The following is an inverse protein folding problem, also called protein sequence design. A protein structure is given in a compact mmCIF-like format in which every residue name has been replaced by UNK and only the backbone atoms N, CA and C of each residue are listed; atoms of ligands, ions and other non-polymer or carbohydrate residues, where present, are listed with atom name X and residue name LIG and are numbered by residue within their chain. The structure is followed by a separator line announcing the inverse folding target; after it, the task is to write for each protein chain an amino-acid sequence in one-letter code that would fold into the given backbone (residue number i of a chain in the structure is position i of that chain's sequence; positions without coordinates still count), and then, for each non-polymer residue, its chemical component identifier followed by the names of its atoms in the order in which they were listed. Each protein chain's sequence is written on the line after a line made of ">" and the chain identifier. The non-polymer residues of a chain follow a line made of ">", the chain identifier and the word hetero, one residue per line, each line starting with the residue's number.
data_IF_933795246416
#
_entry.id   IF_933795246416
#
_cell.length_a   1.000
_cell.length_b   1.000
_cell.length_c   1.000
_cell.angle_alpha   90.00
_cell.angle_beta   90.00
_cell.angle_gamma   90.00
#
_symmetry.space_group_name_H-M   'P 1'
#
loop_
_entity.id
_entity.type
_entity.pdbx_description
1 polymer ?
#
# COMPACT_ATOMS: atom_id res chain seq x y z
N UNK A 1 -25.47 53.54 -44.00
CA UNK A 1 -24.42 53.63 -43.73
C UNK A 1 -24.12 53.93 -42.60
N UNK A 2 -23.80 53.07 -41.33
CA UNK A 2 -22.47 53.27 -40.24
C UNK A 2 -22.51 52.14 -39.76
N UNK A 3 -21.64 51.84 -39.73
CA UNK A 3 -20.92 51.13 -39.14
C UNK A 3 -20.39 51.37 -37.30
N UNK A 4 -20.65 50.29 -36.68
CA UNK A 4 -19.88 50.74 -35.37
C UNK A 4 -19.81 49.38 -34.14
N UNK A 5 -19.30 49.38 -33.80
CA UNK A 5 -18.34 47.85 -33.42
C UNK A 5 -18.21 47.48 -31.97
N UNK A 6 -18.31 46.04 -32.07
CA UNK A 6 -17.78 45.04 -30.88
C UNK A 6 -18.56 45.09 -29.95
N UNK A 7 -18.97 44.15 -28.94
CA UNK A 7 -17.87 43.37 -28.00
C UNK A 7 -18.43 41.61 -27.77
N UNK A 8 -17.70 40.70 -27.90
CA UNK A 8 -17.57 39.37 -27.99
C UNK A 8 -18.30 38.89 -26.51
N UNK A 9 -18.99 37.90 -26.71
CA UNK A 9 -18.98 36.28 -25.90
C UNK A 9 -19.69 35.75 -26.39
N UNK A 10 -18.62 34.90 -26.86
CA UNK A 10 -19.29 33.09 -27.35
C UNK A 10 -18.91 32.29 -25.85
N UNK A 11 -20.06 32.10 -25.46
CA UNK A 11 -20.40 30.89 -24.66
C UNK A 11 -20.89 30.05 -25.35
N UNK A 12 -19.79 29.11 -25.61
CA UNK A 12 -19.66 27.13 -26.45
C UNK A 12 -20.44 26.74 -24.89
N UNK A 13 -21.57 26.13 -25.12
CA UNK A 13 -21.93 25.43 -24.20
C UNK A 13 -21.82 24.40 -25.26
N UNK A 14 -20.63 23.50 -24.81
CA UNK A 14 -20.16 21.82 -25.06
C UNK A 14 -21.23 21.15 -23.93
N UNK A 15 -22.66 21.12 -24.49
CA UNK A 15 -23.48 19.92 -23.96
C UNK A 15 -22.98 18.87 -23.82
N UNK A 16 -22.09 18.53 -22.40
CA UNK A 16 -21.48 16.93 -22.48
C UNK A 16 -22.86 15.75 -22.26
N UNK A 17 -22.80 15.56 -22.92
CA UNK A 17 -23.80 14.25 -22.45
C UNK A 17 -23.76 13.41 -21.43
N UNK A 18 -24.91 13.72 -20.56
CA UNK A 18 -24.25 13.08 -19.27
C UNK A 18 -25.30 11.53 -19.96
N UNK A 19 -24.20 10.90 -20.21
CA UNK A 19 -24.45 9.42 -20.44
C UNK A 19 -24.54 8.63 -18.70
N UNK A 20 -25.63 8.46 -18.19
CA UNK A 20 -26.23 7.64 -17.04
C UNK A 20 -25.84 6.09 -17.46
N UNK A 21 -24.83 5.74 -17.99
CA UNK A 21 -24.17 4.37 -17.95
C UNK A 21 -23.81 4.09 -16.60
N UNK A 22 -24.50 2.98 -15.80
CA UNK A 22 -24.62 2.31 -14.60
C UNK A 22 -22.97 1.39 -15.19
N UNK A 23 -21.80 1.65 -14.79
CA UNK A 23 -20.68 1.06 -14.79
C UNK A 23 -21.37 0.05 -14.02
N UNK A 24 -21.90 -1.36 -14.33
CA UNK A 24 -22.04 -2.47 -13.69
C UNK A 24 -20.60 -3.20 -13.15
N UNK A 25 -20.47 -3.15 -12.02
CA UNK A 25 -19.37 -3.54 -10.88
C UNK A 25 -19.64 -5.10 -11.42
N UNK A 26 -18.59 -5.19 -12.04
CA UNK A 26 -18.44 -7.00 -12.94
C UNK A 26 -18.29 -7.76 -11.53
N UNK A 27 -19.53 -8.52 -11.02
CA UNK A 27 -19.62 -9.35 -10.57
C UNK A 27 -18.88 -10.62 -10.10
N UNK A 28 -17.99 -10.97 -11.02
CA UNK A 28 -16.96 -12.02 -11.21
C UNK A 28 -15.96 -11.38 -10.30
N UNK A 29 -15.67 -10.61 -9.41
CA UNK A 29 -14.91 -10.74 -8.41
C UNK A 29 -15.03 -12.10 -7.73
N UNK A 30 -13.44 -12.49 -7.70
CA UNK A 30 -13.59 -13.87 -7.21
C UNK A 30 -14.10 -13.65 -5.41
N UNK A 31 -15.07 -14.78 -5.15
CA UNK A 31 -15.15 -14.99 -3.55
C UNK A 31 -13.62 -14.74 -3.23
N UNK A 32 -13.04 -13.95 -2.84
CA UNK A 32 -12.30 -13.72 -1.84
C UNK A 32 -11.80 -14.57 -0.34
N UNK A 33 -11.43 -15.59 -0.21
CA UNK A 33 -10.90 -15.87 1.10
C UNK A 33 -10.90 -15.32 1.82
N UNK A 34 -11.82 -15.72 2.78
CA UNK A 34 -12.35 -14.91 3.83
C UNK A 34 -11.36 -15.47 5.17
N UNK A 35 -10.01 -15.10 4.74
CA UNK A 35 -9.61 -15.25 6.04
C UNK A 35 -9.35 -14.37 7.25
N UNK A 36 -9.13 -15.34 8.56
CA UNK A 36 -9.94 -15.25 9.74
C UNK A 36 -8.83 -14.48 10.65
N UNK A 37 -7.56 -14.62 10.18
CA UNK A 37 -5.90 -14.11 10.66
C UNK A 37 -5.20 -13.74 9.91
N UNK A 38 -4.58 -12.91 9.50
CA UNK A 38 -3.32 -12.25 8.42
C UNK A 38 -2.40 -11.87 9.11
N UNK A 39 -1.03 -12.48 9.45
CA UNK A 39 0.12 -12.52 9.97
C UNK A 39 0.83 -11.89 8.90
N UNK A 40 1.21 -10.50 9.32
CA UNK A 40 2.24 -9.93 8.30
C UNK A 40 3.87 -9.56 8.78
N UNK A 41 5.05 -10.35 8.85
CA UNK A 41 6.24 -9.97 9.38
C UNK A 41 7.25 -9.75 8.47
N UNK A 42 7.71 -8.70 9.00
CA UNK A 42 8.45 -8.14 8.42
C UNK A 42 10.06 -8.29 9.20
N UNK A 43 10.91 -8.26 8.23
CA UNK A 43 12.22 -8.53 8.64
C UNK A 43 13.18 -7.10 8.80
N UNK A 44 13.34 -6.57 9.81
CA UNK A 44 14.69 -5.67 9.95
C UNK A 44 15.66 -6.12 9.23
N UNK A 45 16.52 -4.26 8.71
CA UNK A 45 17.40 -4.98 7.70
C UNK A 45 18.37 -5.88 7.14
N UNK A 46 17.12 -6.67 6.56
CA UNK A 46 17.16 -8.22 5.80
C UNK A 46 17.00 -7.90 4.65
N UNK A 47 17.79 -8.27 3.42
CA UNK A 47 17.68 -8.52 2.51
C UNK A 47 16.87 -9.87 1.80
N UNK A 48 16.79 -10.24 0.64
CA UNK A 48 16.46 -11.18 -0.10
C UNK A 48 17.78 -12.27 0.09
N UNK A 49 18.72 -12.29 -0.30
CA UNK A 49 20.24 -12.65 -0.19
C UNK A 49 20.59 -13.14 1.24
N UNK A 50 20.06 -12.47 1.77
CA UNK A 50 20.28 -12.83 3.74
C UNK A 50 19.32 -14.19 3.99
N UNK A 51 18.34 -14.02 3.60
CA UNK A 51 17.19 -14.99 3.74
C UNK A 51 17.48 -16.42 3.06
N UNK A 52 17.12 -16.19 1.56
CA UNK A 52 16.72 -17.18 0.61
C UNK A 52 18.21 -18.34 0.15
N UNK A 53 17.91 -19.44 0.44
CA UNK A 53 19.06 -20.23 0.93
C UNK A 53 19.83 -20.53 1.70
N UNK A 54 19.37 -19.56 2.61
CA UNK A 54 20.64 -19.31 4.43
C UNK A 54 19.66 -20.57 5.07
N UNK A 55 20.80 -21.92 5.41
CA UNK A 55 19.98 -22.54 6.49
C UNK A 55 19.99 -22.74 7.61
N UNK A 56 20.07 -21.48 7.83
CA UNK A 56 19.41 -20.66 9.36
C UNK A 56 18.02 -20.19 9.50
N UNK A 57 17.72 -19.66 8.20
CA UNK A 57 15.84 -19.49 7.77
C UNK A 57 15.65 -20.75 7.67
N UNK A 58 15.12 -21.65 8.03
CA UNK A 58 15.02 -23.07 7.15
C UNK A 58 13.27 -22.90 7.02
N UNK A 59 12.32 -21.91 7.93
CA UNK A 59 11.15 -21.70 8.14
C UNK A 59 10.50 -20.83 6.88
N UNK A 60 11.57 -19.77 6.55
CA UNK A 60 11.44 -19.16 5.64
C UNK A 60 11.77 -19.38 3.77
N UNK A 61 12.33 -20.88 3.87
CA UNK A 61 13.17 -21.19 2.87
C UNK A 61 12.05 -22.44 2.35
N UNK A 62 11.59 -22.65 3.14
CA UNK A 62 10.03 -23.92 2.90
C UNK A 62 8.97 -22.75 2.70
N UNK A 63 8.36 -21.64 3.05
CA UNK A 63 7.48 -20.98 2.52
C UNK A 63 7.78 -20.46 1.58
N UNK A 64 8.31 -19.71 0.76
CA UNK A 64 9.20 -19.29 -0.46
C UNK A 64 8.81 -20.57 -1.33
N UNK A 65 9.31 -21.74 -1.12
CA UNK A 65 9.11 -22.92 -2.14
C UNK A 65 7.49 -23.23 -2.39
N UNK A 66 6.93 -22.89 -1.48
CA UNK A 66 5.29 -23.36 -1.31
C UNK A 66 4.54 -22.44 -1.70
N UNK A 67 4.79 -21.36 -1.35
CA UNK A 67 3.67 -20.23 -1.05
C UNK A 67 3.93 -19.03 -2.26
N UNK A 68 4.96 -19.14 -2.48
CA UNK A 68 5.11 -17.50 -3.78
C UNK A 68 5.89 -16.95 -3.40
N UNK A 69 7.16 -16.42 -3.95
CA UNK A 69 7.94 -15.39 -4.02
C UNK A 69 8.11 -14.43 -4.63
N UNK A 70 7.92 -13.42 -3.68
CA UNK A 70 8.52 -11.94 -5.18
C UNK A 70 9.76 -11.83 -5.05
N UNK A 71 10.04 -12.10 -6.65
CA UNK A 71 11.70 -11.80 -6.78
C UNK A 71 12.16 -10.32 -7.11
N UNK A 72 11.24 -9.74 -7.51
CA UNK A 72 10.92 -8.19 -8.00
C UNK A 72 10.16 -6.88 -6.63
N UNK A 73 10.09 -7.78 -5.30
CA UNK A 73 9.75 -6.77 -4.62
C UNK A 73 10.97 -5.91 -3.88
N UNK A 74 11.32 -4.67 -3.58
CA UNK A 74 11.97 -3.90 -3.11
C UNK A 74 11.34 -2.84 -1.68
N UNK A 75 12.10 -2.30 -1.21
CA UNK A 75 11.77 -1.45 -0.71
C UNK A 75 11.57 0.20 -1.39
N UNK A 76 10.80 0.62 -0.52
CA UNK A 76 10.59 2.06 -0.77
C UNK A 76 11.69 3.10 -1.16
N UNK A 77 12.19 3.40 -0.12
CA UNK A 77 13.89 4.09 0.63
C UNK A 77 14.50 3.57 1.57
N UNK A 78 15.93 4.42 1.47
CA UNK A 78 16.57 4.43 2.91
C UNK A 78 16.27 5.48 4.01
N UNK A 79 16.23 5.21 5.15
CA UNK A 79 16.07 4.51 6.04
C UNK A 79 14.68 3.55 6.20
N UNK A 80 14.43 2.83 7.32
CA UNK A 80 13.73 1.63 7.05
C UNK A 80 12.41 2.00 7.65
N UNK A 81 12.01 3.16 8.63
CA UNK A 81 10.94 3.60 9.19
C UNK A 81 9.60 4.07 7.91
N UNK A 82 10.73 4.45 6.62
CA UNK A 82 9.43 5.05 5.55
C UNK A 82 9.03 3.75 5.11
N UNK A 83 9.89 2.96 5.10
CA UNK A 83 9.12 1.42 4.29
C UNK A 83 8.19 1.15 5.45
N UNK A 84 8.14 1.24 6.74
CA UNK A 84 7.21 0.74 7.37
C UNK A 84 5.85 1.33 7.30
N UNK A 85 5.79 2.88 6.73
CA UNK A 85 5.07 3.85 6.64
C UNK A 85 4.24 3.09 5.38
N UNK A 86 5.01 2.93 4.24
CA UNK A 86 4.74 2.86 3.04
C UNK A 86 3.94 1.63 2.56
N UNK A 87 4.37 0.41 3.56
CA UNK A 87 4.02 -0.38 3.95
C UNK A 87 2.22 -0.84 4.07
N UNK A 88 2.14 0.35 5.15
CA UNK A 88 0.70 0.33 6.03
C UNK A 88 -0.11 1.45 5.72
N UNK A 89 0.38 2.27 5.58
CA UNK A 89 -0.39 3.40 5.08
C UNK A 89 -0.68 3.47 3.52
N UNK A 90 0.17 3.18 2.91
CA UNK A 90 0.05 3.68 0.93
C UNK A 90 0.64 4.77 0.27
N UNK A 91 1.47 5.53 1.40
CA UNK A 91 1.97 6.83 1.02
C UNK A 91 3.63 6.90 0.95
N UNK A 92 4.00 7.68 0.48
CA UNK A 92 5.16 7.86 0.05
C UNK A 92 5.47 9.31 0.50
N UNK A 93 7.13 9.58 0.32
CA UNK A 93 7.37 11.21 0.92
C UNK A 93 8.11 11.41 2.42
N UNK A 94 7.84 10.36 3.45
CA UNK A 94 8.74 10.57 4.68
C UNK A 94 10.17 10.11 4.27
N UNK A 95 11.70 10.41 4.56
CA UNK A 95 12.51 10.39 4.72
C UNK A 95 13.62 10.06 5.65
N UNK A 96 13.00 10.03 6.54
CA UNK A 96 13.97 10.26 8.12
C UNK A 96 13.47 8.97 9.12
N UNK A 97 14.03 8.28 9.94
CA UNK A 97 13.70 7.11 11.38
C UNK A 97 13.10 8.76 12.30
N UNK A 98 12.44 9.59 12.08
CA UNK A 98 12.73 10.61 13.19
C UNK A 98 11.03 9.87 13.79
N UNK A 99 10.87 10.09 15.50
CA UNK A 99 9.40 10.06 15.81
C UNK A 99 8.19 10.88 15.22
N UNK A 100 7.73 10.64 14.54
CA UNK A 100 6.84 11.41 13.75
C UNK A 100 5.23 10.93 14.04
N UNK A 101 4.39 11.77 14.09
CA UNK A 101 2.85 10.86 14.07
C UNK A 101 2.14 11.64 12.64
N UNK A 102 2.13 10.63 11.71
CA UNK A 102 1.46 10.97 10.29
C UNK A 102 -0.21 10.73 10.65
N UNK A 103 -0.52 11.96 10.59
CA UNK A 103 -2.55 12.05 10.48
C UNK A 103 -2.99 11.83 9.03
N UNK A 104 -2.68 10.15 8.73
CA UNK A 104 -3.34 9.40 7.62
C UNK A 104 -4.02 8.64 7.71
N UNK A 105 -4.99 8.15 7.18
CA UNK A 105 -5.71 6.56 7.00
C UNK A 105 -4.72 5.69 6.59
N UNK A 106 -4.75 4.36 7.57
CA UNK A 106 -3.55 3.46 7.47
C UNK A 106 -4.78 2.06 7.41
N UNK A 107 -3.71 0.69 7.14
CA UNK A 107 -4.64 -0.42 7.20
C UNK A 107 -5.09 -0.49 8.64
N UNK A 108 -4.83 0.01 9.54
CA UNK A 108 -4.90 0.29 10.99
C UNK A 108 -6.69 0.31 11.09
N UNK A 109 -6.49 1.77 10.65
CA UNK A 109 -7.76 2.67 10.55
C UNK A 109 -9.06 1.34 10.27
N UNK A 110 -9.22 1.06 8.67
CA UNK A 110 -9.65 0.50 7.75
C UNK A 110 -9.96 -1.13 8.70
N UNK A 111 -8.99 -1.51 9.49
CA UNK A 111 -9.55 -2.61 10.57
C UNK A 111 -10.40 -2.49 11.55
N UNK A 112 -10.12 -1.58 12.08
CA UNK A 112 -10.92 -0.99 13.14
C UNK A 112 -12.53 -0.55 12.72
N UNK A 113 -12.54 0.32 11.58
CA UNK A 113 -13.41 0.51 10.83
C UNK A 113 -14.55 -0.21 10.71
N UNK A 114 -14.09 -1.56 10.36
CA UNK A 114 -14.42 -3.02 10.41
C UNK A 114 -14.74 -4.17 11.57
N UNK A 115 -14.27 -3.20 12.63
CA UNK A 115 -14.61 -4.20 14.29
C UNK A 115 -13.69 -5.41 13.86
N UNK A 116 -12.86 -5.10 13.19
CA UNK A 116 -11.55 -6.32 13.14
C UNK A 116 -10.40 -5.73 14.30
N UNK A 117 -10.28 -6.90 14.76
CA UNK A 117 -9.48 -6.89 15.96
C UNK A 117 -7.78 -7.25 15.13
N UNK A 118 -6.86 -6.31 15.90
CA UNK A 118 -5.31 -6.02 15.53
C UNK A 118 -4.95 -6.20 16.58
N UNK A 119 -2.82 -6.48 16.72
CA UNK A 119 -1.80 -6.24 17.33
C UNK A 119 -0.47 -6.16 16.43
N UNK A 120 0.60 -5.49 17.51
CA UNK A 120 1.73 -5.39 16.75
C UNK A 120 2.69 -5.84 17.89
N UNK A 121 3.87 -6.42 17.17
CA UNK A 121 4.92 -6.97 17.97
C UNK A 121 6.19 -6.19 17.60
N UNK A 122 7.07 -6.32 17.98
CA UNK A 122 8.69 -5.65 17.82
C UNK A 122 9.92 -6.84 18.63
N UNK A 123 10.33 -7.62 17.71
CA UNK A 123 11.33 -8.46 18.45
C UNK A 123 12.84 -7.58 17.84
N UNK A 124 13.80 -7.69 18.74
CA UNK A 124 15.46 -6.82 18.80
C UNK A 124 16.05 -8.35 18.44
N UNK A 125 17.10 -9.04 18.16
CA UNK A 125 17.76 -10.07 18.31
C UNK A 125 19.21 -9.02 19.20
N UNK A 126 19.27 -9.76 20.81
CA UNK A 126 20.22 -9.00 21.09
C UNK A 126 21.46 -9.83 20.52
N UNK A 127 22.51 -9.07 20.07
CA UNK A 127 23.51 -9.94 19.67
C UNK A 127 24.27 -10.36 21.55
N UNK A 128 24.79 -11.51 22.03
CA UNK A 128 25.35 -11.17 22.97
C UNK A 128 27.11 -11.79 22.07
N UNK A 129 27.73 -10.58 22.66
CA UNK A 129 29.53 -10.83 22.25
C UNK A 129 29.42 -11.74 23.45
#
# INVERSE_FOLDING_TARGET
>A
MRRTTAIAVFATLVGMVFGLGSVSADSTRPTLKNYQHVFVIMMENTGYDALIGNPNAPWINDAAGRYGLATNYTGVIHPSQPNYIASTAGITGADTDNDETLDVPNLVDQLESHSKTWKSWRAWRTSST
#
